data_IF_119948705774
#
_entry.id   IF_119948705774
#
_cell.length_a   1.000
_cell.length_b   1.000
_cell.length_c   1.000
_cell.angle_alpha   90.00
_cell.angle_beta   90.00
_cell.angle_gamma   90.00
#
_symmetry.space_group_name_H-M   'P 1'
#
loop_
_entity.id
_entity.type
_entity.pdbx_description
1 polymer ?
#
# COMPACT_ATOMS: atom_id res chain seq x y z
N UNK A 1 -2.52 -8.64 -38.10
CA UNK A 1 -1.59 -9.10 -37.03
C UNK A 1 -2.35 -9.27 -35.91
N UNK A 2 -3.04 -10.04 -35.47
CA UNK A 2 -3.55 -10.61 -34.07
C UNK A 2 -2.34 -10.59 -33.21
N UNK A 3 -2.29 -9.98 -32.36
CA UNK A 3 -1.52 -9.68 -30.83
C UNK A 3 -2.35 -11.00 -30.10
N UNK A 4 -1.44 -12.10 -30.23
CA UNK A 4 -1.52 -12.99 -29.61
C UNK A 4 -1.64 -12.42 -27.46
N UNK A 5 -2.95 -12.25 -27.19
CA UNK A 5 -2.94 -11.79 -25.86
C UNK A 5 -2.88 -13.59 -25.25
N UNK A 6 -2.07 -13.27 -24.16
CA UNK A 6 -1.87 -14.54 -23.76
C UNK A 6 -2.82 -14.96 -22.90
N UNK A 7 -3.26 -16.16 -22.33
CA UNK A 7 -4.28 -16.78 -22.12
C UNK A 7 -4.51 -16.82 -21.07
N UNK A 8 -5.61 -16.55 -20.04
CA UNK A 8 -5.95 -16.12 -18.62
C UNK A 8 -5.22 -16.90 -17.60
N UNK A 9 -5.14 -18.21 -18.02
CA UNK A 9 -4.21 -19.36 -17.34
C UNK A 9 -2.46 -18.99 -17.47
N UNK A 10 -1.66 -18.21 -18.21
CA UNK A 10 -0.71 -17.64 -18.47
C UNK A 10 -0.51 -16.36 -17.51
N UNK A 11 -1.27 -15.78 -17.10
CA UNK A 11 -1.13 -14.50 -16.76
C UNK A 11 -1.16 -15.32 -14.83
N UNK A 12 -2.10 -16.03 -14.76
CA UNK A 12 -2.33 -16.61 -13.41
C UNK A 12 -1.00 -17.22 -12.86
N UNK A 13 -0.52 -18.29 -14.22
CA UNK A 13 0.97 -19.00 -13.51
C UNK A 13 2.17 -17.84 -13.07
N UNK A 14 2.31 -17.01 -13.89
CA UNK A 14 3.08 -15.49 -13.90
C UNK A 14 2.66 -14.77 -12.17
N UNK A 15 1.89 -14.58 -12.09
CA UNK A 15 1.19 -14.15 -10.85
C UNK A 15 1.31 -15.25 -9.73
N UNK A 16 1.32 -16.44 -9.47
CA UNK A 16 1.41 -17.47 -8.48
C UNK A 16 2.71 -17.39 -8.95
N UNK A 17 4.07 -17.71 -9.58
CA UNK A 17 5.08 -17.65 -9.39
C UNK A 17 5.34 -16.66 -8.87
N UNK A 18 5.45 -15.14 -9.02
CA UNK A 18 5.70 -13.30 -8.42
C UNK A 18 5.31 -13.29 -7.03
N UNK A 19 3.95 -14.31 -6.79
CA UNK A 19 3.41 -14.26 -5.43
C UNK A 19 4.67 -15.41 -4.55
N UNK A 20 4.63 -16.48 -4.99
CA UNK A 20 5.87 -17.40 -4.04
C UNK A 20 6.92 -17.09 -4.06
N UNK A 21 7.55 -15.78 -4.80
CA UNK A 21 9.00 -15.42 -4.57
C UNK A 21 9.07 -13.89 -4.06
N UNK A 22 7.16 -13.19 -3.75
CA UNK A 22 7.28 -12.32 -2.74
C UNK A 22 7.51 -12.95 -1.43
N UNK A 23 6.52 -13.93 -1.41
CA UNK A 23 6.22 -14.31 0.12
C UNK A 23 7.19 -15.15 0.68
N UNK A 24 7.93 -15.52 0.18
CA UNK A 24 9.45 -17.00 0.49
C UNK A 24 10.86 -15.36 0.58
N UNK A 25 11.45 -15.18 -0.66
CA UNK A 25 12.47 -14.54 -0.96
C UNK A 25 12.06 -13.09 -0.31
N UNK A 26 10.94 -12.18 -0.84
CA UNK A 26 10.84 -11.16 0.23
C UNK A 26 10.74 -10.81 1.76
N UNK A 27 10.20 -11.98 2.53
CA UNK A 27 10.42 -12.69 3.39
C UNK A 27 11.91 -12.37 4.15
N UNK A 28 12.33 -13.26 3.42
CA UNK A 28 13.81 -13.25 4.02
C UNK A 28 14.81 -12.45 3.76
N UNK A 29 14.25 -11.35 2.57
CA UNK A 29 15.10 -10.32 2.22
C UNK A 29 15.39 -9.15 2.49
N UNK A 30 15.81 -8.59 3.60
CA UNK A 30 16.01 -7.14 4.75
C UNK A 30 16.10 -6.12 3.56
N UNK A 31 15.39 -5.16 4.13
CA UNK A 31 15.42 -3.83 3.63
C UNK A 31 16.66 -3.23 4.02
N UNK A 32 17.71 -2.80 2.92
CA UNK A 32 18.65 -2.07 3.38
C UNK A 32 18.81 -0.62 4.03
N UNK A 33 19.32 -0.61 5.42
CA UNK A 33 19.46 0.69 6.02
C UNK A 33 20.50 1.78 5.29
N UNK A 34 21.14 1.43 4.37
CA UNK A 34 21.90 2.58 3.74
C UNK A 34 21.26 2.95 3.31
N UNK A 35 21.61 4.42 2.67
CA UNK A 35 21.18 5.54 2.32
C UNK A 35 21.42 5.79 0.91
N UNK A 36 20.59 4.68 0.26
CA UNK A 36 20.89 4.75 -1.26
C UNK A 36 20.25 6.07 -1.82
N UNK A 37 21.06 7.30 -2.72
CA UNK A 37 20.75 8.10 -3.33
C UNK A 37 19.26 7.84 -4.62
N UNK A 38 18.64 8.42 -3.77
CA UNK A 38 17.04 8.07 -4.73
C UNK A 38 17.28 8.65 -6.05
N UNK A 39 17.35 7.81 -7.10
CA UNK A 39 17.62 8.11 -8.51
C UNK A 39 16.03 7.32 -9.36
N UNK A 40 15.53 8.34 -10.36
CA UNK A 40 14.73 7.11 -10.63
C UNK A 40 15.27 6.37 -11.68
N UNK A 41 14.79 5.59 -11.93
CA UNK A 41 14.63 3.80 -12.18
C UNK A 41 15.11 3.86 -13.40
N UNK A 42 15.71 3.26 -14.60
CA UNK A 42 16.23 3.11 -15.50
C UNK A 42 14.57 2.91 -16.59
N UNK A 43 13.64 2.27 -15.88
CA UNK A 43 12.51 2.01 -16.76
C UNK A 43 11.21 3.66 -16.25
N UNK A 44 12.15 4.38 -15.92
CA UNK A 44 10.86 5.68 -15.75
C UNK A 44 10.40 6.13 -17.01
N UNK A 45 9.53 6.43 -17.40
CA UNK A 45 8.83 6.98 -18.24
C UNK A 45 7.97 7.98 -17.88
N UNK A 46 8.91 9.54 -18.52
CA UNK A 46 7.73 10.42 -17.95
C UNK A 46 6.00 10.56 -18.17
N UNK A 47 5.77 10.07 -19.36
CA UNK A 47 4.43 10.36 -19.93
C UNK A 47 3.33 9.42 -18.52
N UNK A 48 4.09 8.15 -18.96
CA UNK A 48 2.78 7.55 -18.05
C UNK A 48 3.25 8.09 -16.22
N UNK A 49 4.48 8.24 -15.90
CA UNK A 49 4.22 8.86 -14.38
C UNK A 49 3.65 10.46 -14.35
N UNK A 50 3.37 10.62 -15.28
CA UNK A 50 2.19 12.12 -15.30
C UNK A 50 0.72 11.97 -15.59
N UNK A 51 0.82 11.00 -16.41
CA UNK A 51 -0.32 10.45 -16.37
C UNK A 51 -1.22 9.60 -15.40
N UNK A 52 -0.27 8.64 -14.85
CA UNK A 52 -1.03 8.40 -13.20
C UNK A 52 -0.78 9.63 -12.05
N UNK A 53 -0.56 10.35 -11.91
CA UNK A 53 -0.40 12.07 -11.12
C UNK A 53 -1.58 12.74 -11.84
N UNK A 54 -2.09 12.90 -13.19
CA UNK A 54 -3.05 13.27 -13.56
C UNK A 54 -4.34 12.15 -13.48
N UNK A 55 -4.32 11.12 -12.93
CA UNK A 55 -5.37 9.76 -12.83
C UNK A 55 -6.01 10.16 -11.05
N UNK A 56 -5.02 10.17 -10.61
CA UNK A 56 -4.87 10.86 -9.21
C UNK A 56 -5.89 11.46 -9.14
N UNK A 57 -5.51 12.66 -9.07
CA UNK A 57 -6.75 14.23 -8.84
C UNK A 57 -7.93 14.21 -9.70
N UNK A 58 -7.84 13.32 -10.87
CA UNK A 58 -9.37 13.07 -11.32
C UNK A 58 -10.43 12.29 -9.96
N UNK A 59 -9.90 11.45 -9.72
CA UNK A 59 -10.05 10.35 -8.60
C UNK A 59 -10.10 10.80 -7.17
N UNK A 60 -9.12 11.58 -6.34
CA UNK A 60 -8.50 11.97 -5.55
C UNK A 60 -9.41 11.49 -4.48
N UNK A 61 -10.48 11.80 -4.24
CA UNK A 61 -11.57 10.97 -3.51
C UNK A 61 -11.28 9.72 -2.85
N UNK A 62 -12.01 9.05 -4.05
CA UNK A 62 -11.91 7.79 -4.11
C UNK A 62 -10.92 6.71 -3.92
N UNK A 63 -9.48 7.24 -4.66
CA UNK A 63 -8.23 7.20 -4.18
C UNK A 63 -7.62 7.26 -3.22
N UNK A 64 -7.87 8.29 -1.91
CA UNK A 64 -7.38 8.73 -0.67
C UNK A 64 -8.24 7.66 0.12
N UNK A 65 -9.70 7.19 -0.13
CA UNK A 65 -10.06 6.54 1.28
C UNK A 65 -9.40 4.68 0.55
N UNK A 66 -9.05 4.83 -0.42
CA UNK A 66 -8.99 3.29 -0.90
C UNK A 66 -7.12 3.12 -0.11
N UNK A 67 -6.59 4.10 -0.23
CA UNK A 67 -5.24 4.78 0.42
C UNK A 67 -5.62 4.43 2.36
N UNK A 68 -6.70 4.89 2.68
CA UNK A 68 -7.25 4.83 4.28
C UNK A 68 -7.36 4.05 4.48
N UNK A 69 -8.26 2.72 3.70
CA UNK A 69 -8.47 1.06 3.72
C UNK A 69 -7.37 0.44 3.40
N UNK A 70 -6.43 0.60 3.19
CA UNK A 70 -5.16 0.21 3.17
C UNK A 70 -4.36 0.32 4.12
N UNK A 71 -4.05 1.36 4.39
CA UNK A 71 -3.31 1.82 5.82
C UNK A 71 -4.22 0.74 7.55
N UNK A 72 -5.29 1.12 7.44
CA UNK A 72 -6.22 -0.21 8.42
C UNK A 72 -6.09 -1.71 8.20
N UNK A 73 -5.68 -1.98 6.87
CA UNK A 73 -5.38 -3.42 6.88
C UNK A 73 -4.36 -3.41 7.32
N UNK A 74 -3.60 -2.53 6.99
CA UNK A 74 -1.53 -2.58 7.21
C UNK A 74 -1.55 -2.97 8.54
N UNK A 75 -2.48 -2.54 9.62
CA UNK A 75 -1.92 -2.67 11.35
C UNK A 75 -2.78 -4.17 11.15
N UNK A 76 -2.93 -4.42 10.51
CA UNK A 76 -3.91 -6.18 10.97
C UNK A 76 -2.28 -7.14 10.65
N UNK A 77 -0.94 -6.51 10.35
CA UNK A 77 0.11 -7.50 9.54
C UNK A 77 1.45 -7.18 11.23
N UNK A 78 1.30 -8.20 12.09
CA UNK A 78 1.97 -8.17 13.01
C UNK A 78 3.88 -7.44 12.74
N UNK A 79 4.45 -7.77 12.17
CA UNK A 79 5.58 -7.40 12.06
C UNK A 79 5.77 -5.86 11.76
N UNK A 80 4.60 -5.25 10.97
CA UNK A 80 4.25 -4.12 10.91
C UNK A 80 3.61 -3.28 11.85
N UNK A 81 2.83 -3.81 12.65
CA UNK A 81 2.07 -3.19 13.80
C UNK A 81 3.11 -3.28 14.80
N UNK A 82 3.86 -3.87 15.17
CA UNK A 82 5.24 -3.72 16.12
C UNK A 82 6.25 -3.00 15.92
N UNK A 83 6.46 -2.55 14.83
CA UNK A 83 7.49 -1.29 14.43
C UNK A 83 6.85 0.30 14.44
N UNK A 84 5.35 0.08 14.32
CA UNK A 84 4.47 1.17 14.28
C UNK A 84 4.48 1.68 15.68
N UNK A 85 4.17 0.79 16.32
CA UNK A 85 4.05 0.42 18.01
C UNK A 85 5.18 0.94 18.60
N UNK A 86 5.99 0.37 18.26
CA UNK A 86 7.41 0.59 18.78
C UNK A 86 8.04 2.19 18.45
N UNK A 87 7.76 2.90 17.61
CA UNK A 87 8.09 4.55 17.22
C UNK A 87 7.31 4.99 18.35
N UNK A 88 6.26 5.09 18.72
CA UNK A 88 5.95 5.77 20.09
C UNK A 88 4.97 6.70 18.98
N UNK A 89 5.06 6.89 17.66
CA UNK A 89 4.57 8.27 17.29
C UNK A 89 2.98 7.85 16.65
N UNK A 90 2.07 7.50 17.22
CA UNK A 90 1.12 7.05 16.76
C UNK A 90 -0.03 6.24 17.97
N UNK A 91 0.73 6.48 19.07
CA UNK A 91 0.02 5.81 20.73
C UNK A 91 -0.81 7.25 20.80
N UNK A 92 -1.40 8.26 20.69
CA UNK A 92 -2.47 9.40 20.98
C UNK A 92 -2.86 10.02 19.66
N UNK A 93 -4.27 10.21 19.95
CA UNK A 93 -4.91 11.27 18.75
C UNK A 93 -3.98 12.30 17.70
N UNK A 94 -3.40 13.14 18.93
CA UNK A 94 -2.66 14.22 18.37
C UNK A 94 -1.05 13.70 17.80
N UNK A 95 -0.21 12.68 18.35
CA UNK A 95 0.92 11.98 17.63
C UNK A 95 0.50 11.22 16.31
N UNK A 96 -0.35 10.26 16.13
CA UNK A 96 -1.15 10.04 15.10
C UNK A 96 -0.86 11.15 13.98
N UNK A 97 -2.19 12.57 14.17
CA UNK A 97 -2.08 13.51 13.07
C UNK A 97 -0.97 13.60 12.83
N UNK A 98 0.01 14.01 13.78
CA UNK A 98 1.03 14.69 12.75
C UNK A 98 1.81 13.03 12.08
N UNK A 99 1.60 11.96 12.40
CA UNK A 99 1.97 11.15 11.63
C UNK A 99 1.36 11.01 10.03
N UNK A 100 -0.14 10.88 10.51
CA UNK A 100 -0.70 10.42 9.17
C UNK A 100 -0.90 11.35 8.16
N UNK A 101 -1.07 13.08 9.01
CA UNK A 101 -1.13 14.19 8.06
C UNK A 101 0.24 14.39 7.15
N UNK A 102 1.37 14.14 8.12
CA UNK A 102 2.63 13.95 6.99
C UNK A 102 2.33 13.37 5.95
N UNK A 103 2.02 11.84 6.23
CA UNK A 103 2.17 10.90 4.92
C UNK A 103 0.63 11.29 3.77
N UNK A 104 -0.10 12.09 4.32
CA UNK A 104 -1.21 12.54 3.41
C UNK A 104 -0.31 13.69 2.59
N UNK A 105 0.30 14.72 3.30
CA UNK A 105 1.03 15.90 2.14
C UNK A 105 2.02 15.43 1.23
N UNK A 106 3.08 14.25 2.02
CA UNK A 106 3.99 13.04 1.18
C UNK A 106 3.47 12.93 0.01
N UNK A 107 2.11 12.10 -0.03
CA UNK A 107 1.68 11.76 -1.02
C UNK A 107 0.78 12.30 -1.87
N UNK A 108 0.79 13.68 -1.16
CA UNK A 108 0.40 14.77 -2.55
C UNK A 108 1.50 15.22 -3.19
N UNK A 109 2.50 15.67 -2.37
CA UNK A 109 3.71 15.79 -3.27
C UNK A 109 4.41 14.89 -4.44
N UNK A 110 4.24 13.92 -3.93
CA UNK A 110 4.15 12.68 -5.13
C UNK A 110 3.57 12.75 -6.24
N UNK A 111 2.25 12.83 -5.84
CA UNK A 111 1.14 12.58 -7.28
C UNK A 111 0.66 13.83 -7.92
N UNK A 112 1.94 15.14 -7.64
CA UNK A 112 1.65 16.51 -7.99
C UNK A 112 2.61 16.85 -8.72
N UNK A 113 4.15 16.81 -8.03
CA UNK A 113 5.10 17.12 -8.40
C UNK A 113 6.24 16.80 -9.50
N UNK A 114 6.65 17.17 -10.22
CA UNK A 114 7.29 16.66 -11.32
C UNK A 114 8.56 16.50 -10.71
N UNK A 115 9.21 15.10 -10.82
CA UNK A 115 10.44 14.38 -10.51
C UNK A 115 11.53 15.17 -11.40
N UNK A 116 11.36 16.10 -12.73
CA UNK A 116 12.36 16.37 -13.46
C UNK A 116 12.68 18.09 -12.96
N UNK A 117 11.54 18.85 -12.32
CA UNK A 117 11.35 20.15 -11.84
C UNK A 117 12.84 20.60 -11.13
N UNK A 118 12.97 21.91 -11.01
CA UNK A 118 13.94 22.54 -9.89
C UNK A 118 13.46 23.49 -9.09
N UNK A 119 13.29 23.48 -7.47
CA UNK A 119 14.30 22.64 -6.74
C UNK A 119 13.11 21.37 -6.82
N UNK A 120 13.54 20.44 -7.02
CA UNK A 120 13.33 19.04 -6.47
C UNK A 120 12.27 18.08 -5.53
N UNK A 121 11.12 19.12 -5.46
CA UNK A 121 10.40 18.79 -4.62
C UNK A 121 9.80 17.51 -4.15
N UNK A 122 9.71 16.96 -5.22
CA UNK A 122 9.46 15.27 -5.13
C UNK A 122 10.15 14.46 -4.52
N UNK A 123 11.64 14.85 -5.26
CA UNK A 123 12.77 13.77 -4.50
C UNK A 123 13.02 14.22 -3.11
N UNK A 124 12.96 15.38 -3.23
CA UNK A 124 13.43 16.28 -1.79
C UNK A 124 12.31 15.15 -0.37
N UNK A 125 10.90 14.92 -0.90
CA UNK A 125 9.70 14.14 -0.18
C UNK A 125 10.38 12.82 -0.28
N UNK A 126 10.64 12.48 -1.16
CA UNK A 126 10.93 10.55 -1.06
C UNK A 126 11.99 10.61 -0.15
N UNK A 127 13.00 11.20 -0.24
CA UNK A 127 14.74 11.53 0.32
C UNK A 127 13.93 11.33 1.81
N UNK A 128 12.68 12.37 2.45
CA UNK A 128 12.20 12.31 3.56
C UNK A 128 11.72 10.96 4.30
N UNK A 129 10.97 10.56 3.53
CA UNK A 129 10.25 9.48 3.57
C UNK A 129 11.31 7.88 4.12
N UNK A 130 11.84 7.96 2.87
CA UNK A 130 13.26 6.54 3.05
C UNK A 130 13.94 7.40 4.17
N UNK A 131 14.15 8.43 4.44
CA UNK A 131 15.41 8.70 5.78
C UNK A 131 14.50 8.05 7.08
N UNK A 132 13.25 8.41 7.14
CA UNK A 132 12.66 7.93 8.03
C UNK A 132 12.43 6.50 8.72
N UNK A 133 12.00 5.81 6.96
CA UNK A 133 11.79 4.59 7.32
C UNK A 133 13.40 3.75 7.54
N UNK A 134 14.19 4.20 7.23
CA UNK A 134 16.15 3.49 7.84
C UNK A 134 16.18 3.76 8.75
N UNK A 135 15.76 4.98 9.43
CA UNK A 135 15.60 5.30 10.71
C UNK A 135 14.90 3.95 11.80
N UNK A 136 13.65 4.21 11.08
CA UNK A 136 13.18 3.38 12.09
C UNK A 136 13.40 1.66 11.87
N UNK A 137 13.56 1.09 11.03
CA UNK A 137 14.43 -0.22 10.74
C UNK A 137 15.51 -0.46 11.12
N UNK A 138 16.51 0.37 11.33
CA UNK A 138 17.65 0.26 11.54
C UNK A 138 17.25 0.42 13.68
N UNK A 139 16.57 1.36 14.21
CA UNK A 139 16.17 1.36 15.70
C UNK A 139 15.39 -0.71 15.88
N UNK A 140 14.45 -0.56 15.33
CA UNK A 140 13.63 -1.84 15.23
C UNK A 140 14.01 -2.94 15.14
N UNK A 141 15.11 -2.92 14.12
CA UNK A 141 16.09 -3.89 14.42
C UNK A 141 17.22 -4.21 15.52
N UNK A 142 17.54 -3.02 15.93
CA UNK A 142 18.99 -3.48 16.88
C UNK A 142 17.58 -3.46 18.47
N UNK A 143 16.61 -3.24 18.47
CA UNK A 143 16.06 -3.46 19.61
C UNK A 143 14.90 -5.07 19.45
N UNK A 144 15.71 -5.88 18.57
CA UNK A 144 15.06 -7.22 18.21
C UNK A 144 13.89 -7.02 18.26
N UNK A 145 12.72 -5.82 17.61
CA UNK A 145 11.06 -5.74 17.89
C UNK A 145 11.12 -6.74 16.17
N UNK A 146 11.63 -6.02 14.70
CA UNK A 146 11.31 -6.44 13.85
C UNK A 146 11.98 -6.29 12.92
N UNK A 147 13.05 -6.95 11.79
CA UNK A 147 14.10 -6.61 10.70
C UNK A 147 13.19 -6.61 9.41
N UNK A 148 12.65 -5.10 9.25
CA UNK A 148 12.16 -5.18 8.41
C UNK A 148 12.78 -5.67 6.35
N UNK A 149 11.28 -6.06 5.83
CA UNK A 149 11.69 -6.69 4.70
C UNK A 149 11.09 -6.33 3.68
N UNK A 150 11.41 -6.25 2.39
CA UNK A 150 11.19 -6.60 1.17
C UNK A 150 9.49 -6.92 0.52
N UNK A 151 9.23 -7.88 1.43
CA UNK A 151 7.85 -8.34 2.13
C UNK A 151 7.03 -7.53 2.54
N UNK A 152 7.50 -6.72 3.48
CA UNK A 152 6.96 -5.89 4.29
C UNK A 152 6.78 -4.25 3.69
N UNK A 153 7.58 -4.35 3.06
CA UNK A 153 7.32 -2.67 1.88
C UNK A 153 6.65 -2.97 0.57
N UNK A 154 6.47 -4.37 0.31
CA UNK A 154 5.40 -4.85 -0.94
C UNK A 154 3.84 -4.76 0.02
N UNK A 155 3.69 -4.81 1.17
CA UNK A 155 2.45 -4.92 1.93
C UNK A 155 2.21 -3.20 2.30
N UNK A 156 3.24 -2.62 2.54
CA UNK A 156 3.17 -1.14 2.60
C UNK A 156 2.65 -0.67 1.45
N UNK A 157 3.58 -0.93 -0.04
CA UNK A 157 3.02 -0.71 -0.83
C UNK A 157 1.27 -0.77 -1.38
N UNK A 158 1.02 -2.31 -1.26
CA UNK A 158 -0.58 -2.68 -0.96
C UNK A 158 -1.30 -1.68 0.16
N UNK A 159 -1.06 -1.11 0.90
CA UNK A 159 -1.60 0.08 1.82
C UNK A 159 -1.72 1.23 0.87
N UNK A 160 -1.01 1.55 -0.41
CA UNK A 160 -1.51 2.98 -1.02
C UNK A 160 -1.99 2.50 -2.25
N UNK A 161 -1.84 1.34 -3.00
CA UNK A 161 -2.10 1.07 -4.50
C UNK A 161 -3.09 -0.07 -4.79
N UNK A 162 -3.29 -1.35 -3.59
CA UNK A 162 -3.84 -2.37 -3.49
C UNK A 162 -5.46 -2.24 -3.75
N UNK A 163 -6.25 -1.68 -3.01
CA UNK A 163 -7.72 -1.47 -2.36
C UNK A 163 -7.84 -0.66 -3.74
N UNK A 164 -7.19 0.30 -5.00
CA UNK A 164 -7.21 0.73 -6.21
C UNK A 164 -7.40 -0.09 -6.86
N UNK A 165 -6.50 -1.23 -7.31
CA UNK A 165 -6.16 -2.29 -8.19
C UNK A 165 -7.80 -3.09 -7.57
N UNK A 166 -7.97 -3.43 -6.92
CA UNK A 166 -8.82 -4.86 -6.28
C UNK A 166 -10.62 -4.07 -6.04
N UNK A 167 -10.41 -3.13 -5.96
CA UNK A 167 -12.51 -2.39 -5.74
C UNK A 167 -12.07 -1.33 -6.23
N UNK A 168 -11.12 -0.66 -6.79
CA UNK A 168 -11.21 0.85 -7.82
C UNK A 168 -13.03 0.80 -8.16
N UNK A 169 -13.42 0.29 -8.88
CA UNK A 169 -15.24 0.38 -9.48
C UNK A 169 -16.12 0.40 -8.33
N UNK A 170 -15.95 -0.45 -7.09
CA UNK A 170 -16.95 0.11 -6.32
C UNK A 170 -16.48 0.73 -5.45
N UNK A 171 -15.30 1.77 -5.33
CA UNK A 171 -14.97 2.54 -4.57
C UNK A 171 -15.66 3.94 -5.79
N UNK A 172 -15.94 3.63 -6.70
CA UNK A 172 -16.54 4.81 -7.83
C UNK A 172 -14.73 5.66 -8.53
N UNK A 173 -13.64 5.02 -8.42
CA UNK A 173 -12.50 4.93 -9.40
C UNK A 173 -13.15 4.72 -10.57
N UNK A 174 -13.04 5.77 -11.78
CA UNK A 174 -13.03 5.58 -12.95
C UNK A 174 -12.03 6.42 -14.00
N UNK A 175 -11.68 5.45 -14.69
CA UNK A 175 -9.80 5.66 -15.29
C UNK A 175 -10.18 4.35 -16.47
N UNK A 176 -9.73 4.84 -17.71
CA UNK A 176 -9.07 4.14 -18.88
C UNK A 176 -8.20 3.32 -18.57
N UNK A 177 -7.88 2.35 -19.34
CA UNK A 177 -6.96 1.44 -19.08
C UNK A 177 -5.23 2.07 -19.03
N UNK A 178 -5.44 3.16 -19.84
CA UNK A 178 -3.63 3.87 -20.54
C UNK A 178 -3.75 4.32 -18.55
N UNK A 179 -4.65 5.05 -18.06
CA UNK A 179 -4.49 5.73 -16.98
C UNK A 179 -4.18 5.05 -16.09
N UNK A 180 -4.82 4.22 -15.89
CA UNK A 180 -4.50 2.84 -14.74
C UNK A 180 -3.19 2.04 -14.74
N UNK A 181 -2.52 1.73 -16.27
CA UNK A 181 -1.27 1.71 -16.45
C UNK A 181 -0.56 2.96 -16.12
N UNK A 182 -0.61 4.08 -15.94
CA UNK A 182 -0.11 5.39 -15.14
C UNK A 182 0.25 5.46 -13.66
N UNK A 183 -0.80 5.01 -13.33
CA UNK A 183 -1.34 4.61 -11.50
C UNK A 183 -0.28 3.60 -11.59
N UNK A 184 -0.18 2.82 -12.28
CA UNK A 184 0.92 1.41 -11.68
C UNK A 184 2.54 1.97 -11.91
N UNK A 185 2.63 2.52 -13.22
CA UNK A 185 3.89 2.89 -13.56
C UNK A 185 4.26 4.10 -12.46
N UNK A 186 3.39 5.10 -11.74
CA UNK A 186 4.07 5.88 -10.86
C UNK A 186 4.29 5.15 -9.16
N UNK A 187 3.38 4.12 -8.80
CA UNK A 187 3.84 3.28 -7.83
C UNK A 187 4.96 2.65 -7.90
N UNK A 188 5.47 1.67 -9.07
CA UNK A 188 6.40 1.44 -9.26
C UNK A 188 7.34 2.27 -9.45
N UNK A 189 7.87 3.29 -9.46
CA UNK A 189 8.92 4.23 -9.53
C UNK A 189 8.78 4.47 -8.27
N UNK A 190 7.71 5.11 -7.49
CA UNK A 190 7.56 5.29 -6.21
C UNK A 190 8.19 4.15 -5.19
N UNK A 191 7.84 2.84 -5.44
CA UNK A 191 8.64 2.01 -4.67
C UNK A 191 9.82 1.60 -4.73
N UNK A 192 10.33 1.43 -6.15
CA UNK A 192 12.11 1.37 -6.59
C UNK A 192 12.71 2.42 -5.84
N UNK A 193 12.14 3.85 -5.59
CA UNK A 193 12.98 5.02 -5.21
C UNK A 193 13.06 4.66 -4.11
N UNK A 194 11.82 4.21 -3.21
CA UNK A 194 11.93 3.90 -1.76
C UNK A 194 12.43 2.55 -1.55
N UNK A 195 13.46 1.82 -2.06
CA UNK A 195 14.59 0.90 -2.19
C UNK A 195 13.71 -0.28 -2.48
N UNK A 196 12.96 -0.47 -2.71
CA UNK A 196 12.50 -1.62 -3.42
C UNK A 196 13.21 -2.34 -4.13
N UNK A 197 13.02 -3.70 -4.51
CA UNK A 197 13.79 -4.88 -5.54
C UNK A 197 12.45 -4.63 -6.55
N UNK A 198 12.66 -4.66 -7.63
CA UNK A 198 11.70 -4.38 -8.89
C UNK A 198 11.24 -5.80 -8.86
N UNK A 199 11.91 -6.93 -8.31
CA UNK A 199 10.76 -8.27 -8.09
C UNK A 199 10.11 -8.60 -7.35
N UNK A 200 10.39 -7.50 -6.43
CA UNK A 200 9.42 -7.70 -5.49
C UNK A 200 8.14 -6.35 -5.07
N UNK A 201 7.89 -5.78 -5.94
CA UNK A 201 7.05 -4.41 -6.20
C UNK A 201 5.99 -5.05 -6.83
N UNK A 202 4.67 -4.83 -6.14
CA UNK A 202 3.78 -4.91 -6.79
C UNK A 202 3.02 -4.52 -8.13
N UNK A 203 3.75 -3.37 -8.58
CA UNK A 203 3.48 -2.57 -9.37
C UNK A 203 4.31 -2.64 -10.90
N UNK A 204 4.96 -4.24 -10.65
CA UNK A 204 5.96 -4.23 -11.95
C UNK A 204 5.04 -5.43 -12.73
N UNK A 205 5.27 -5.21 -14.33
CA UNK A 205 4.21 -5.89 -15.32
C UNK A 205 2.81 -5.34 -15.88
N UNK A 206 2.07 -5.74 -16.00
CA UNK A 206 0.67 -5.28 -16.64
C UNK A 206 -0.12 -5.38 -15.76
N UNK A 207 -1.29 -4.08 -15.85
CA UNK A 207 -2.22 -3.94 -15.03
C UNK A 207 -2.70 -5.21 -14.48
N UNK A 208 -3.27 -6.28 -15.34
CA UNK A 208 -4.02 -7.05 -14.98
C UNK A 208 -3.43 -8.37 -14.18
N UNK A 209 -1.56 -8.13 -14.46
CA UNK A 209 -1.03 -8.97 -13.74
C UNK A 209 -0.76 -8.01 -12.38
N UNK A 210 -0.74 -6.79 -12.05
CA UNK A 210 -0.92 -6.08 -10.93
C UNK A 210 -1.96 -6.07 -10.18
N UNK A 211 -3.33 -6.41 -10.64
CA UNK A 211 -3.96 -6.35 -10.21
C UNK A 211 -4.77 -7.80 -9.71
N UNK A 212 -4.25 -8.44 -10.21
CA UNK A 212 -4.40 -9.84 -10.04
C UNK A 212 -3.26 -10.28 -8.37
N UNK A 213 -1.98 -9.87 -8.89
CA UNK A 213 -1.05 -10.30 -7.79
C UNK A 213 -1.74 -9.54 -5.99
N UNK A 214 -2.07 -8.19 -6.45
CA UNK A 214 -2.66 -7.64 -4.91
C UNK A 214 -4.22 -8.14 -4.65
N UNK A 215 -4.85 -8.62 -5.71
CA UNK A 215 -5.84 -9.71 -4.98
C UNK A 215 -5.00 -10.93 -4.67
N UNK A 216 -4.23 -11.68 -4.76
CA UNK A 216 -3.85 -12.53 -3.97
C UNK A 216 -3.00 -12.81 -2.87
N UNK A 217 -2.31 -11.25 -2.92
CA UNK A 217 -1.70 -10.73 -1.40
C UNK A 217 -2.72 -9.94 -0.53
N UNK A 218 -4.22 -10.03 -0.99
CA UNK A 218 -5.11 -9.80 -0.24
C UNK A 218 -5.59 -11.13 0.61
N UNK A 219 -5.60 -11.84 -0.02
CA UNK A 219 -6.34 -13.16 -0.22
C UNK A 219 -5.14 -14.09 1.22
N UNK A 220 -4.08 -14.01 0.59
CA UNK A 220 -3.35 -15.26 1.47
C UNK A 220 -2.52 -14.53 3.18
N UNK A 221 -2.70 -13.29 2.67
CA UNK A 221 -1.97 -12.46 3.80
C UNK A 221 -2.62 -11.70 4.43
N UNK A 222 -3.59 -10.47 3.94
CA UNK A 222 -3.98 -9.44 5.01
C UNK A 222 -5.89 -10.25 5.37
N UNK A 223 -6.68 -10.83 4.63
CA UNK A 223 -7.87 -11.43 4.86
C UNK A 223 -7.24 -12.42 6.48
N UNK A 224 -6.13 -13.49 5.99
CA UNK A 224 -6.03 -14.28 7.40
C UNK A 224 -5.47 -13.68 8.83
N UNK A 225 -4.91 -12.46 9.00
CA UNK A 225 -4.39 -11.65 9.68
C UNK A 225 -5.39 -10.27 10.09
N UNK A 226 -6.97 -9.59 9.09
CA UNK A 226 -7.97 -9.17 9.75
C UNK A 226 -8.84 -10.70 10.54
N UNK A 227 -8.67 -11.49 10.37
CA UNK A 227 -9.48 -12.45 10.69
C UNK A 227 -9.16 -12.32 12.09
N UNK A 228 -7.93 -12.74 12.87
CA UNK A 228 -7.10 -12.78 13.77
C UNK A 228 -7.33 -11.82 15.01
N UNK A 229 -7.86 -11.76 15.72
CA UNK A 229 -8.14 -10.82 16.53
C UNK A 229 -7.28 -10.46 17.31
N UNK A 230 -6.73 -9.15 17.63
CA UNK A 230 -5.45 -8.34 17.79
C UNK A 230 -6.40 -6.68 18.63
N UNK A 231 -6.01 -6.85 19.78
CA UNK A 231 -6.43 -5.35 20.67
C UNK A 231 -5.70 -4.72 20.26
N UNK A 232 -4.36 -4.59 20.13
CA UNK A 232 -3.95 -3.40 19.45
C UNK A 232 -3.86 -3.15 17.90
N UNK A 233 -4.57 -3.85 16.94
CA UNK A 233 -4.85 -3.47 15.96
C UNK A 233 -6.46 -2.71 16.18
N UNK A 234 -7.29 -2.79 17.04
CA UNK A 234 -8.68 -2.50 17.11
C UNK A 234 -7.91 -0.93 18.03
N UNK A 235 -7.34 -1.05 18.91
CA UNK A 235 -6.78 0.86 19.26
C UNK A 235 -5.91 1.31 18.40
N UNK A 236 -5.04 0.88 17.47
CA UNK A 236 -3.86 1.69 16.87
C UNK A 236 -4.87 1.93 15.73
N UNK A 237 -5.64 1.63 14.96
CA UNK A 237 -6.72 1.86 14.29
C UNK A 237 -7.99 2.80 14.16
N UNK A 238 -8.22 2.26 15.83
CA UNK A 238 -9.03 3.68 16.43
C UNK A 238 -8.33 5.13 16.67
N UNK A 239 -7.03 4.99 17.17
CA UNK A 239 -6.27 6.29 17.15
C UNK A 239 -6.01 6.96 15.90
N UNK A 240 -6.03 5.96 14.89
CA UNK A 240 -5.56 6.74 13.41
C UNK A 240 -6.42 6.55 12.93
N UNK A 241 -8.24 6.98 12.68
CA UNK A 241 -8.83 7.26 12.73
C UNK A 241 -9.69 8.66 13.21
N UNK A 242 -9.46 8.63 14.33
CA UNK A 242 -10.13 9.78 15.10
C UNK A 242 -8.44 10.81 14.84
N UNK A 243 -7.56 10.22 14.57
CA UNK A 243 -6.76 11.26 14.28
C UNK A 243 -6.80 12.37 12.73
N UNK A 244 -7.67 11.61 12.09
CA UNK A 244 -8.23 12.14 11.06
C UNK A 244 -9.00 13.02 10.91
N UNK A 245 -9.79 13.15 11.61
CA UNK A 245 -11.29 13.69 12.42
C UNK A 245 -10.98 15.50 11.83
N UNK A 246 -9.86 16.06 12.33
CA UNK A 246 -9.45 17.46 11.51
C UNK A 246 -9.54 17.60 10.23
N UNK A 247 -9.27 16.64 9.44
CA UNK A 247 -8.89 16.64 7.90
C UNK A 247 -10.19 16.44 7.05
N UNK A 248 -11.01 15.25 7.80
CA UNK A 248 -12.17 14.53 7.43
C UNK A 248 -13.28 14.42 8.40
N UNK A 249 -14.12 15.21 8.92
CA UNK A 249 -15.01 14.99 9.75
C UNK A 249 -15.88 13.46 10.11
N UNK A 250 -16.36 13.02 8.40
CA UNK A 250 -16.74 12.18 8.15
C UNK A 250 -16.08 10.52 8.47
N UNK A 251 -14.99 10.54 8.23
CA UNK A 251 -14.44 9.00 9.33
C UNK A 251 -14.69 9.32 10.41
N UNK A 252 -15.55 7.82 10.35
CA UNK A 252 -16.12 7.54 11.87
C UNK A 252 -15.50 6.42 12.06
N UNK A 253 -14.53 6.10 13.63
CA UNK A 253 -13.76 5.01 13.18
C UNK A 253 -14.11 3.39 13.11
N UNK A 254 -15.09 3.26 13.19
CA UNK A 254 -16.10 1.83 13.51
C UNK A 254 -16.47 1.33 12.66
N UNK A 255 -17.58 2.58 11.67
CA UNK A 255 -18.18 2.78 10.65
C UNK A 255 -16.81 2.38 9.66
N UNK A 256 -16.11 3.21 9.38
CA UNK A 256 -14.54 3.16 8.54
C UNK A 256 -14.36 1.53 8.38
N UNK A 257 -13.66 1.00 10.13
CA UNK A 257 -13.30 -0.12 10.30
C UNK A 257 -13.94 -1.33 9.45
N UNK A 258 -15.32 -0.79 9.49
CA UNK A 258 -16.17 -1.80 9.10
C UNK A 258 -16.29 -1.97 7.87
N UNK A 259 -16.31 -0.98 6.71
CA UNK A 259 -16.26 -0.67 5.76
C UNK A 259 -14.78 -1.13 4.85
N UNK A 260 -14.07 -1.11 5.86
CA UNK A 260 -12.53 -1.40 5.17
C UNK A 260 -12.80 -2.91 5.33
N UNK A 261 -12.96 -3.65 6.08
CA UNK A 261 -13.62 -5.37 6.47
C UNK A 261 -14.72 -5.69 5.05
N UNK A 262 -15.68 -4.83 4.87
CA UNK A 262 -16.36 -5.03 3.58
C UNK A 262 -15.72 -5.36 2.58
N UNK A 263 -15.10 -4.23 2.60
CA UNK A 263 -14.11 -3.92 0.69
C UNK A 263 -13.05 -4.83 1.14
N UNK A 264 -13.09 -5.33 1.82
CA UNK A 264 -11.81 -6.57 1.65
C UNK A 264 -12.43 -7.96 1.34
N UNK A 265 -13.61 -8.05 1.77
CA UNK A 265 -14.24 -9.41 1.69
C UNK A 265 -14.95 -9.36 0.02
N UNK A 266 -15.06 -8.35 -0.24
CA UNK A 266 -15.65 -8.35 -1.73
C UNK A 266 -14.72 -8.82 -2.72
N UNK A 267 -13.44 -8.44 -2.50
CA UNK A 267 -12.66 -8.79 -3.38
C UNK A 267 -12.50 -10.41 -3.01
N UNK A 268 -12.44 -11.20 -2.15
CA UNK A 268 -12.26 -12.65 -1.71
C UNK A 268 -13.07 -13.53 -2.39
N UNK A 269 -12.09 -14.43 -3.04
CA UNK A 269 -13.03 -15.58 -3.62
C UNK A 269 -13.10 -16.66 -2.98
N UNK A 270 -12.26 -17.15 -2.30
CA UNK A 270 -12.05 -17.77 -1.71
C UNK A 270 -12.65 -18.10 -0.45
N UNK A 271 -13.35 -19.04 0.23
CA UNK A 271 -14.26 -19.16 1.70
C UNK A 271 -13.86 -19.85 2.93
N UNK A 272 -12.63 -19.62 2.91
CA UNK A 272 -11.24 -20.13 3.60
C UNK A 272 -11.37 -19.57 5.09
N UNK A 273 -11.41 -18.43 5.69
CA UNK A 273 -11.39 -17.93 6.47
C UNK A 273 -12.87 -16.95 6.46
N UNK A 274 -13.01 -16.38 8.24
CA UNK A 274 -14.58 -15.89 8.61
C UNK A 274 -14.08 -14.60 8.90
N UNK A 275 -14.35 -13.41 9.02
CA UNK A 275 -14.35 -11.86 8.88
C UNK A 275 -15.73 -11.42 9.66
N UNK A 276 -15.32 -11.12 10.37
CA UNK A 276 -16.67 -10.47 11.97
C UNK A 276 -16.75 -8.93 11.37
N UNK A 277 -17.61 -8.36 10.59
CA UNK A 277 -17.98 -7.64 9.88
C UNK A 277 -19.25 -6.59 10.63
N UNK A 278 -18.85 -5.95 12.07
CA UNK A 278 -20.18 -5.29 13.03
C UNK A 278 -20.70 -6.55 13.29
N UNK A 279 -21.93 -6.83 13.31
CA UNK A 279 -23.22 -8.36 13.76
C UNK A 279 -22.83 -9.51 13.04
N UNK A 280 -22.17 -9.47 11.69
CA UNK A 280 -21.85 -10.28 10.38
C UNK A 280 -21.06 -10.73 10.29
N UNK A 281 -20.97 -11.92 10.36
CA UNK A 281 -19.86 -13.39 10.54
C UNK A 281 -19.87 -13.58 8.03
N UNK A 282 -19.16 -13.43 8.12
CA UNK A 282 -18.85 -13.47 6.19
C UNK A 282 -17.17 -14.71 6.09
N UNK A 283 -17.95 -15.63 5.52
CA UNK A 283 -16.84 -16.12 4.73
C UNK A 283 -16.00 -16.09 3.82
N UNK A 284 -14.48 -15.29 3.40
CA UNK A 284 -14.01 -14.81 3.03
C UNK A 284 -12.46 -15.47 2.82
#
# INVERSE_FOLDING_TARGET
MTKNLPSDAAVEDVVEKRLRILLKEGAETPMSFEWIKPELPPFYDEKKFRLGQQTFYNNVFSMMIAKLCGLVSLLSIPTILDVIMFTKQSGTPCLAYRRYASTILHTFVWHEKNPNEKPNKFLESLKIVRRKHCVAFKRSTEANVHRPTQLDMALAQFGFVGFTMVNGDYLGVSTTDEEMEGVVHLWRVIGSMLGMDDKFNLCTGTVEECRLLCRRVLEEVFLPSMAKKNKHLDEMGRVMLESLWPINFNIEPIAFTTFTYHLASLSAINNNHFIKIGNILKYV
#
